data_IF_959042304287
#
_entry.id   IF_959042304287
#
_cell.length_a   1.000
_cell.length_b   1.000
_cell.length_c   1.000
_cell.angle_alpha   90.00
_cell.angle_beta   90.00
_cell.angle_gamma   90.00
#
_symmetry.space_group_name_H-M   'P 1'
#
loop_
_entity.id
_entity.type
_entity.pdbx_description
1 polymer ?
#
# COMPACT_ATOMS: atom_id res chain seq x y z
N UNK A 1 -4.31 13.16 12.77
CA UNK A 1 -3.22 13.12 13.83
C UNK A 1 -2.17 13.84 13.64
N UNK A 2 -1.64 14.76 14.48
CA UNK A 2 -0.74 15.79 14.28
C UNK A 2 0.30 15.11 13.71
N UNK A 3 1.10 16.10 13.06
CA UNK A 3 2.19 15.74 12.51
C UNK A 3 3.74 15.36 13.07
N UNK A 4 3.30 15.27 14.78
CA UNK A 4 4.22 15.45 15.84
C UNK A 4 4.56 13.85 16.59
N UNK A 5 4.12 12.87 15.55
CA UNK A 5 3.96 11.16 16.15
C UNK A 5 4.81 10.61 15.33
N UNK A 6 6.20 11.00 14.50
CA UNK A 6 7.50 10.16 13.72
C UNK A 6 8.26 9.53 14.47
N UNK A 7 9.06 8.98 13.99
CA UNK A 7 10.15 7.70 14.52
C UNK A 7 11.37 7.91 13.58
N UNK A 8 12.67 8.35 13.36
CA UNK A 8 13.59 8.49 12.89
C UNK A 8 13.87 7.23 12.96
N UNK A 9 14.61 6.82 11.78
CA UNK A 9 15.57 5.40 11.45
C UNK A 9 16.43 5.44 10.72
N UNK A 10 17.34 4.93 10.51
CA UNK A 10 18.88 5.24 9.66
C UNK A 10 18.50 3.89 8.84
N UNK A 11 18.68 4.21 7.60
CA UNK A 11 19.21 3.41 6.72
C UNK A 11 20.13 2.33 7.26
N UNK A 12 20.14 1.07 7.39
CA UNK A 12 21.04 0.06 8.39
C UNK A 12 21.73 -0.72 6.74
N UNK A 13 21.11 -0.66 5.89
CA UNK A 13 21.06 -1.80 4.66
C UNK A 13 20.13 -1.28 3.37
N UNK A 14 21.11 -1.81 2.34
CA UNK A 14 20.37 -1.87 0.68
C UNK A 14 21.12 -3.18 -0.09
N UNK A 15 19.97 -3.73 -0.13
CA UNK A 15 20.01 -5.06 -1.09
C UNK A 15 19.08 -4.74 -2.61
N UNK A 16 19.86 -4.72 -3.62
CA UNK A 16 19.15 -4.96 -4.81
C UNK A 16 18.76 -6.51 -5.13
N UNK A 17 17.27 -6.53 -5.04
CA UNK A 17 16.37 -7.65 -4.80
C UNK A 17 16.06 -8.43 -6.62
N UNK A 18 15.75 -7.09 -7.54
CA UNK A 18 15.32 -7.58 -8.39
C UNK A 18 16.20 -6.41 -9.69
N UNK A 19 16.07 -6.09 -10.54
CA UNK A 19 16.29 -4.91 -11.43
C UNK A 19 15.42 -3.65 -11.08
N UNK A 20 14.31 -4.02 -10.39
CA UNK A 20 13.62 -2.56 -10.12
C UNK A 20 13.46 -2.75 -8.29
N UNK A 21 13.71 -3.99 -8.11
CA UNK A 21 13.43 -3.95 -6.46
C UNK A 21 14.51 -3.61 -6.06
N UNK A 22 14.63 -2.86 -4.76
CA UNK A 22 15.43 -2.80 -3.66
C UNK A 22 14.91 -2.96 -2.38
N UNK A 23 15.77 -3.87 -1.67
CA UNK A 23 15.31 -3.84 -0.27
C UNK A 23 15.86 -3.13 0.48
N UNK A 24 15.23 -2.51 1.45
CA UNK A 24 15.83 -1.23 2.76
C UNK A 24 15.43 -2.20 3.94
N UNK A 25 16.41 -2.00 4.84
CA UNK A 25 16.55 -2.14 6.39
C UNK A 25 16.96 -0.84 7.27
N UNK A 26 15.94 -0.78 8.52
CA UNK A 26 15.64 0.74 8.97
C UNK A 26 15.85 0.14 10.85
N UNK A 27 16.61 0.96 11.11
CA UNK A 27 16.80 0.78 12.42
C UNK A 27 16.61 2.18 12.78
N UNK A 28 15.91 2.35 14.47
CA UNK A 28 15.42 3.56 14.84
C UNK A 28 16.84 3.90 15.37
N UNK A 29 17.11 5.30 15.07
CA UNK A 29 18.20 6.52 15.01
C UNK A 29 18.81 6.42 16.77
N UNK A 30 17.57 6.73 17.89
CA UNK A 30 17.94 6.34 18.81
C UNK A 30 18.70 5.00 19.73
N UNK A 31 18.65 3.79 18.71
CA UNK A 31 18.78 2.68 19.40
C UNK A 31 18.17 1.82 19.83
N UNK A 32 16.88 2.45 20.16
CA UNK A 32 15.38 1.47 20.89
C UNK A 32 14.89 0.45 19.76
N UNK A 33 14.48 -0.27 20.44
CA UNK A 33 13.38 -1.23 19.46
C UNK A 33 12.14 -0.29 19.16
N UNK A 34 12.03 -0.67 17.49
CA UNK A 34 11.04 0.14 17.03
C UNK A 34 9.34 -0.71 16.78
N UNK A 35 8.54 0.65 17.45
CA UNK A 35 6.75 -0.09 17.72
C UNK A 35 6.67 -1.88 17.11
N UNK A 36 6.15 -2.54 18.04
CA UNK A 36 5.76 -3.80 17.74
C UNK A 36 4.24 -3.46 16.32
N UNK A 37 4.26 -4.62 15.54
CA UNK A 37 2.93 -4.89 14.08
C UNK A 37 2.72 -5.94 14.21
N UNK A 38 1.92 -6.28 13.23
CA UNK A 38 1.73 -7.26 12.78
C UNK A 38 1.62 -7.79 11.25
N UNK A 39 1.56 -8.86 10.76
CA UNK A 39 1.72 -9.34 9.41
C UNK A 39 0.30 -8.27 8.70
N UNK A 40 0.79 -7.61 7.41
CA UNK A 40 0.39 -6.73 6.42
C UNK A 40 0.36 -5.55 7.18
N UNK A 41 0.68 -4.86 8.04
CA UNK A 41 1.39 -3.67 8.31
C UNK A 41 1.97 -3.00 7.33
N UNK A 42 1.79 -1.43 7.31
CA UNK A 42 2.73 -0.74 6.51
C UNK A 42 3.13 0.40 7.49
N UNK A 43 4.34 1.30 6.95
CA UNK A 43 4.73 2.34 7.32
C UNK A 43 4.59 3.70 6.39
N UNK A 44 4.38 4.71 6.42
CA UNK A 44 4.88 5.92 5.59
C UNK A 44 6.60 6.40 5.75
N UNK A 45 6.79 6.74 4.80
CA UNK A 45 8.40 7.23 5.02
C UNK A 45 7.98 8.26 3.89
N UNK A 46 8.84 8.86 5.10
CA UNK A 46 8.62 10.92 4.70
C UNK A 46 10.25 10.72 3.86
N UNK A 47 10.22 11.61 2.35
CA UNK A 47 11.51 11.54 1.99
C UNK A 47 11.33 13.01 1.47
N UNK A 48 12.50 13.92 1.75
CA UNK A 48 12.77 15.29 1.49
C UNK A 48 13.98 15.73 0.90
N UNK A 49 13.19 15.92 -0.72
CA UNK A 49 13.86 15.73 -1.89
C UNK A 49 14.12 17.59 -2.63
N UNK A 50 15.02 18.04 -2.86
CA UNK A 50 15.10 19.84 -3.08
C UNK A 50 13.49 20.69 -2.14
N UNK A 51 12.65 21.08 -3.37
CA UNK A 51 11.45 21.30 -2.52
C UNK A 51 10.30 20.84 -2.35
N UNK A 52 10.92 19.66 -2.40
CA UNK A 52 9.45 18.33 -2.15
C UNK A 52 9.65 17.91 -1.08
N UNK A 53 8.42 17.20 -0.67
CA UNK A 53 8.65 16.10 0.38
C UNK A 53 7.37 14.74 -0.10
N UNK A 54 7.76 13.75 -0.07
CA UNK A 54 7.31 13.12 -0.52
C UNK A 54 6.88 11.70 0.53
N UNK A 55 5.44 11.61 0.85
CA UNK A 55 5.10 10.44 1.62
C UNK A 55 4.42 8.82 1.24
N UNK A 56 5.62 8.30 1.23
CA UNK A 56 5.06 7.06 0.29
C UNK A 56 4.20 6.22 1.83
N UNK A 57 3.42 5.56 1.23
CA UNK A 57 3.52 3.91 2.05
C UNK A 57 4.06 2.60 1.55
N UNK A 58 4.88 2.27 2.50
CA UNK A 58 5.02 0.37 2.30
C UNK A 58 4.74 -0.57 3.14
N UNK A 59 4.63 -1.51 2.70
CA UNK A 59 4.56 -2.73 3.64
C UNK A 59 5.45 -3.17 4.20
N UNK A 60 5.60 -3.37 5.94
CA UNK A 60 6.75 -4.14 5.98
C UNK A 60 6.53 -5.08 6.37
N UNK A 61 7.78 -5.77 5.88
CA UNK A 61 8.30 -7.35 5.31
C UNK A 61 9.31 -7.87 6.32
N UNK A 62 9.50 -7.32 7.80
CA UNK A 62 10.49 -7.86 8.65
C UNK A 62 9.33 -9.03 9.28
N UNK A 63 9.60 -9.98 10.19
CA UNK A 63 9.54 -10.54 10.89
C UNK A 63 8.59 -9.89 12.07
N UNK A 64 7.45 -9.87 12.67
CA UNK A 64 7.01 -9.12 13.18
C UNK A 64 7.49 -8.89 15.15
N UNK A 65 7.56 -10.40 14.96
CA UNK A 65 8.82 -11.06 16.24
C UNK A 65 9.93 -10.30 16.25
N UNK A 66 10.39 -9.27 15.46
CA UNK A 66 12.19 -8.78 15.59
C UNK A 66 11.77 -7.26 15.78
N UNK A 67 12.20 -6.80 16.39
CA UNK A 67 12.01 -5.40 16.61
C UNK A 67 12.70 -4.16 16.19
N UNK A 68 13.87 -5.71 16.04
CA UNK A 68 15.45 -4.36 15.96
C UNK A 68 15.51 -3.72 14.60
N UNK A 69 14.57 -3.73 13.66
CA UNK A 69 14.61 -3.30 12.49
C UNK A 69 13.20 -3.44 11.71
N UNK A 70 12.95 -2.77 10.84
CA UNK A 70 11.82 -2.25 10.14
C UNK A 70 12.09 -2.79 8.87
N UNK A 71 12.00 -4.10 7.65
CA UNK A 71 12.39 -4.02 6.18
C UNK A 71 11.19 -3.56 5.21
N UNK A 72 11.52 -2.81 4.42
CA UNK A 72 10.48 -2.78 3.43
C UNK A 72 11.29 -3.18 2.18
N UNK A 73 10.21 -3.37 0.97
CA UNK A 73 10.66 -4.06 -0.56
C UNK A 73 10.02 -2.44 -1.27
N UNK A 74 11.06 -2.05 -2.01
CA UNK A 74 10.70 -0.54 -3.03
C UNK A 74 10.50 -0.46 -4.63
N UNK A 75 9.91 -0.79 -5.04
CA UNK A 75 10.05 -1.07 -6.02
C UNK A 75 10.07 0.32 -6.93
N UNK A 76 11.03 0.59 -7.96
CA UNK A 76 10.92 1.55 -8.75
C UNK A 76 9.75 1.93 -10.02
N UNK A 77 8.86 2.94 -9.70
CA UNK A 77 8.36 3.01 -10.28
C UNK A 77 8.39 3.70 -11.86
N UNK A 78 7.76 3.79 -13.10
CA UNK A 78 7.98 4.26 -14.22
C UNK A 78 6.44 4.31 -15.13
N UNK A 79 5.80 5.33 -15.12
CA UNK A 79 5.92 6.02 -14.99
C UNK A 79 6.12 6.63 -13.07
N UNK A 80 6.65 7.56 -12.69
CA UNK A 80 6.94 7.69 -11.22
C UNK A 80 6.49 9.28 -10.61
N UNK A 81 5.92 9.32 -9.89
CA UNK A 81 5.51 10.88 -8.84
C UNK A 81 6.85 11.31 -8.35
N UNK A 82 8.13 10.67 -8.30
CA UNK A 82 9.23 10.76 -7.73
C UNK A 82 9.48 10.05 -6.50
N UNK A 83 8.76 9.59 -5.20
CA UNK A 83 8.86 9.02 -4.31
C UNK A 83 10.07 7.96 -4.16
N UNK A 84 9.35 6.80 -5.64
CA UNK A 84 10.42 5.71 -5.24
C UNK A 84 11.38 5.59 -6.22
N UNK A 85 11.83 7.06 -7.32
CA UNK A 85 12.77 7.35 -7.84
C UNK A 85 13.92 7.42 -6.43
N UNK A 86 13.24 8.22 -5.76
CA UNK A 86 14.05 9.09 -4.42
C UNK A 86 14.81 8.05 -3.75
N UNK A 87 14.52 7.14 -3.57
CA UNK A 87 14.31 6.05 -2.56
C UNK A 87 15.47 5.04 -3.23
N UNK A 88 15.43 5.01 -4.50
CA UNK A 88 16.19 4.44 -5.47
C UNK A 88 17.52 5.17 -5.70
N UNK A 89 17.63 6.11 -5.87
CA UNK A 89 18.40 7.02 -6.26
C UNK A 89 19.44 7.88 -5.51
N UNK A 90 18.49 8.53 -4.14
CA UNK A 90 19.03 9.32 -2.97
C UNK A 90 19.37 8.52 -1.70
N UNK A 91 18.20 7.72 -1.12
CA UNK A 91 18.99 6.75 -0.42
C UNK A 91 20.07 6.16 -0.02
N UNK A 92 20.70 6.07 1.06
CA UNK A 92 21.98 5.67 0.86
C UNK A 92 21.93 5.33 2.23
N UNK A 93 23.10 4.05 2.77
CA UNK A 93 23.08 3.71 4.04
C UNK A 93 23.82 4.86 4.80
N UNK A 94 23.32 4.65 6.34
CA UNK A 94 23.51 6.27 6.74
C UNK A 94 22.93 6.98 7.08
N UNK A 95 21.97 7.02 5.93
CA UNK A 95 21.21 7.96 5.58
C UNK A 95 20.01 8.21 7.07
N UNK A 96 19.42 9.23 7.44
CA UNK A 96 18.67 9.26 7.77
C UNK A 96 17.20 9.55 7.39
N UNK A 97 16.01 8.96 7.52
CA UNK A 97 14.66 8.85 7.16
C UNK A 97 13.95 9.03 8.58
N UNK A 98 12.64 9.87 8.46
CA UNK A 98 11.37 10.09 9.14
C UNK A 98 10.52 9.36 8.81
N UNK A 99 9.93 8.27 9.61
CA UNK A 99 8.67 7.16 8.99
C UNK A 99 7.70 7.51 10.03
N UNK A 100 6.32 6.77 9.63
CA UNK A 100 5.12 7.02 10.81
C UNK A 100 4.76 5.53 11.44
N UNK A 101 4.47 5.72 12.68
CA UNK A 101 4.24 4.48 13.43
C UNK A 101 3.79 3.56 12.43
N UNK A 102 3.79 2.11 12.48
CA UNK A 102 2.97 1.24 11.47
C UNK A 102 1.36 1.36 11.79
N UNK A 103 0.67 0.86 10.90
CA UNK A 103 -0.75 0.89 10.62
C UNK A 103 -0.87 -0.12 10.07
N UNK A 104 -1.67 -1.22 10.19
CA UNK A 104 -2.44 -1.86 10.07
C UNK A 104 -3.82 -2.20 8.82
N UNK A 105 -3.98 -2.75 7.85
CA UNK A 105 -5.30 -2.30 7.30
C UNK A 105 -5.22 -3.49 6.13
N UNK A 106 -4.32 -4.61 6.57
CA UNK A 106 -4.76 -5.78 5.66
C UNK A 106 -4.22 -6.80 6.83
N UNK A 107 -5.13 -6.37 7.51
CA UNK A 107 -5.45 -7.70 8.80
C UNK A 107 -5.41 -9.63 8.27
N UNK A 108 -4.66 -10.01 8.87
CA UNK A 108 -5.48 -11.48 8.67
C UNK A 108 -6.68 -11.63 10.03
N UNK A 109 -7.51 -12.48 9.20
CA UNK A 109 -8.40 -13.03 10.51
C UNK A 109 -8.29 -13.88 11.37
N UNK A 110 -8.33 -13.97 12.26
CA UNK A 110 -8.06 -15.04 13.28
C UNK A 110 -8.65 -15.64 13.43
N UNK A 111 -9.76 -15.78 13.26
CA UNK A 111 -10.91 -17.13 12.95
C UNK A 111 -10.76 -18.15 11.80
N UNK A 112 -10.23 -17.19 10.70
CA UNK A 112 -9.94 -18.18 9.69
C UNK A 112 -9.06 -19.93 9.87
N UNK A 113 -9.94 -20.79 9.14
CA UNK A 113 -9.28 -22.14 9.40
C UNK A 113 -8.21 -22.66 8.35
N UNK A 114 -8.28 -21.46 6.93
CA UNK A 114 -6.83 -21.97 6.28
C UNK A 114 -6.56 -20.63 5.63
N UNK A 115 -5.47 -19.93 5.29
CA UNK A 115 -5.22 -18.85 4.71
C UNK A 115 -4.58 -19.39 3.32
N UNK A 116 -5.11 -18.68 2.22
CA UNK A 116 -4.51 -18.15 1.03
C UNK A 116 -3.80 -17.06 0.41
N UNK A 117 -3.08 -16.98 0.15
CA UNK A 117 -2.36 -15.69 0.23
C UNK A 117 -1.79 -15.84 -1.55
N UNK A 118 -2.22 -14.71 -2.39
CA UNK A 118 -2.65 -14.43 -3.82
C UNK A 118 -1.55 -12.88 -4.24
N UNK A 119 0.07 -13.28 -4.43
CA UNK A 119 1.05 -12.41 -4.51
C UNK A 119 1.00 -11.80 -6.39
N UNK A 120 1.14 -10.42 -6.65
CA UNK A 120 1.67 -10.59 -7.98
C UNK A 120 2.58 -9.35 -7.70
N UNK A 121 3.82 -9.49 -7.80
CA UNK A 121 4.78 -9.12 -8.34
C UNK A 121 5.20 -8.18 -7.00
N UNK A 122 5.69 -6.49 -6.65
CA UNK A 122 5.60 -6.27 -5.53
C UNK A 122 4.47 -6.11 -4.32
N UNK A 123 3.40 -6.64 -4.67
CA UNK A 123 2.49 -7.05 -3.92
C UNK A 123 2.89 -8.52 -2.80
N UNK A 124 3.88 -8.84 -3.27
CA UNK A 124 4.53 -9.96 -2.15
C UNK A 124 4.88 -9.33 -0.58
N UNK A 125 5.26 -8.31 -0.83
CA UNK A 125 5.37 -7.86 0.47
C UNK A 125 5.04 -7.69 1.55
N UNK A 126 3.60 -7.58 1.93
CA UNK A 126 2.66 -7.41 3.00
C UNK A 126 2.70 -9.07 3.60
N UNK A 127 2.87 -10.07 2.39
CA UNK A 127 2.42 -11.55 2.63
C UNK A 127 3.81 -12.44 3.61
N UNK A 128 4.96 -11.36 3.10
CA UNK A 128 6.58 -12.06 4.12
C UNK A 128 6.14 -12.12 5.56
N UNK A 129 5.37 -10.93 5.69
CA UNK A 129 5.22 -10.87 7.34
C UNK A 129 4.28 -11.19 7.94
N UNK A 130 3.28 -11.48 6.98
CA UNK A 130 2.17 -12.17 7.30
C UNK A 130 2.66 -13.84 7.42
N UNK A 131 3.36 -14.03 6.58
CA UNK A 131 3.98 -15.59 6.87
C UNK A 131 4.37 -16.06 8.04
N UNK A 132 5.11 -14.95 8.25
CA UNK A 132 6.26 -15.18 9.06
C UNK A 132 5.02 -15.07 11.09
N UNK A 133 4.12 -14.27 10.59
CA UNK A 133 3.02 -14.47 11.61
C UNK A 133 2.24 -15.74 12.07
N UNK A 134 2.18 -16.36 10.94
CA UNK A 134 1.59 -17.82 10.67
C UNK A 134 2.44 -18.71 10.59
N UNK A 135 3.57 -19.06 10.56
CA UNK A 135 4.50 -20.03 10.97
C UNK A 135 4.61 -20.29 12.39
N UNK A 136 4.63 -19.83 13.12
CA UNK A 136 4.72 -20.18 14.12
C UNK A 136 2.94 -20.48 14.97
N UNK A 137 2.20 -20.13 13.99
CA UNK A 137 0.51 -21.10 14.58
C UNK A 137 0.43 -22.42 13.67
N UNK A 138 -1.02 -22.88 14.14
CA UNK A 138 -1.28 -24.18 13.60
C UNK A 138 -1.97 -24.07 12.38
N UNK A 139 -2.48 -22.50 11.79
CA UNK A 139 -3.31 -22.61 11.45
C UNK A 139 -2.81 -22.74 9.87
N UNK A 140 -3.29 -23.31 8.26
CA UNK A 140 -2.82 -24.02 7.75
C UNK A 140 -2.24 -22.38 6.75
N UNK A 141 -1.62 -22.69 5.85
CA UNK A 141 -1.43 -21.09 4.81
C UNK A 141 -1.08 -21.98 3.47
N UNK A 142 -1.20 -20.75 2.53
CA UNK A 142 -0.16 -21.59 1.35
C UNK A 142 -0.04 -19.71 0.21
N UNK A 143 0.93 -19.51 -0.33
CA UNK A 143 0.88 -18.69 -0.59
C UNK A 143 1.52 -19.02 -3.01
N UNK A 144 1.01 -18.11 -3.34
CA UNK A 144 0.57 -18.44 -4.48
C UNK A 144 1.24 -16.94 -5.19
N UNK A 145 2.84 -16.94 -5.85
CA UNK A 145 3.05 -16.10 -6.48
C UNK A 145 3.27 -15.56 -7.77
N UNK A 146 2.94 -14.79 -8.41
CA UNK A 146 2.52 -14.63 -10.22
C UNK A 146 3.80 -13.26 -10.22
N UNK A 147 5.03 -13.77 -11.25
CA UNK A 147 5.78 -12.87 -11.66
C UNK A 147 5.86 -12.85 -13.24
N UNK A 148 6.65 -11.84 -13.87
CA UNK A 148 6.35 -11.89 -15.23
C UNK A 148 8.04 -12.68 -15.59
N UNK A 149 9.01 -13.33 -15.06
CA UNK A 149 10.38 -14.11 -14.89
C UNK A 149 10.34 -14.66 -13.73
N UNK A 150 11.84 -15.54 -13.80
CA UNK A 150 12.13 -15.60 -12.46
C UNK A 150 13.08 -14.68 -11.80
N UNK A 151 13.70 -13.60 -12.53
CA UNK A 151 14.70 -12.16 -12.04
C UNK A 151 13.96 -11.66 -11.35
N UNK A 152 12.25 -11.56 -11.80
CA UNK A 152 11.51 -10.26 -10.89
C UNK A 152 10.73 -11.26 -9.89
N UNK A 153 11.12 -12.31 -9.38
CA UNK A 153 10.40 -12.53 -8.19
C UNK A 153 11.30 -12.24 -7.37
N UNK A 154 10.94 -11.02 -6.18
CA UNK A 154 11.66 -10.91 -5.44
C UNK A 154 11.63 -11.71 -3.91
N UNK A 155 12.21 -11.79 -3.30
CA UNK A 155 12.48 -12.58 -2.04
C UNK A 155 12.19 -13.84 -2.59
N UNK A 156 12.25 -14.57 -3.25
CA UNK A 156 12.09 -16.32 -3.48
C UNK A 156 12.69 -16.88 -2.80
N UNK A 157 14.13 -17.12 -2.33
CA UNK A 157 15.07 -17.64 -2.03
C UNK A 157 14.45 -17.23 -0.52
N UNK A 158 14.16 -16.68 0.44
CA UNK A 158 13.86 -16.13 1.26
C UNK A 158 12.53 -17.03 1.45
N UNK A 159 11.34 -17.11 0.95
CA UNK A 159 10.28 -17.28 0.76
C UNK A 159 10.13 -19.11 0.80
N UNK A 160 11.36 -19.49 -0.45
CA UNK A 160 11.34 -21.00 -0.35
C UNK A 160 12.28 -21.73 0.73
N UNK A 161 13.31 -20.94 1.36
CA UNK A 161 14.07 -21.66 2.11
C UNK A 161 13.10 -21.48 3.45
N UNK A 162 12.62 -20.44 3.79
CA UNK A 162 11.44 -20.70 5.25
C UNK A 162 9.96 -21.11 5.14
N UNK A 163 9.56 -21.20 4.13
CA UNK A 163 8.06 -22.08 3.79
C UNK A 163 8.28 -23.16 2.91
N UNK A 164 9.02 -23.36 2.09
CA UNK A 164 9.32 -24.44 1.64
C UNK A 164 8.03 -24.66 0.36
N UNK A 165 7.24 -26.03 0.48
CA UNK A 165 6.02 -26.76 -0.30
C UNK A 165 4.66 -25.41 0.20
N UNK A 166 4.96 -24.63 1.26
CA UNK A 166 3.78 -23.82 0.93
C UNK A 166 3.85 -22.34 0.13
N UNK A 167 5.26 -22.79 -0.71
CA UNK A 167 5.41 -21.62 -1.91
C UNK A 167 4.96 -21.92 -3.08
N UNK A 168 4.04 -21.49 -3.64
CA UNK A 168 4.19 -21.86 -5.19
C UNK A 168 4.20 -20.60 -6.40
N UNK A 169 5.32 -20.52 -7.18
CA UNK A 169 5.82 -19.26 -8.36
C UNK A 169 5.27 -19.57 -9.75
N UNK A 170 4.68 -19.04 -10.50
CA UNK A 170 4.45 -18.74 -11.60
C UNK A 170 5.41 -18.01 -12.00
N UNK A 171 5.09 -18.23 -13.46
CA UNK A 171 6.18 -17.35 -14.49
C UNK A 171 5.32 -17.25 -16.00
N UNK A 172 5.10 -15.96 -16.26
CA UNK A 172 4.00 -15.56 -17.21
C UNK A 172 5.09 -15.72 -18.47
N UNK A 173 6.69 -15.76 -18.35
CA UNK A 173 7.40 -16.04 -19.16
C UNK A 173 7.56 -17.77 -19.49
N UNK A 174 7.36 -18.86 -18.73
CA UNK A 174 7.44 -19.78 -19.20
C UNK A 174 5.71 -20.35 -19.00
N UNK A 175 4.72 -19.37 -19.25
CA UNK A 175 3.63 -19.67 -19.66
C UNK A 175 2.78 -20.17 -18.01
N UNK A 176 3.19 -20.68 -17.36
CA UNK A 176 2.86 -20.81 -16.04
C UNK A 176 1.68 -19.92 -15.45
N UNK A 177 0.49 -20.04 -15.51
CA UNK A 177 -0.22 -19.23 -14.99
C UNK A 177 -1.11 -19.40 -13.76
N UNK A 178 -1.72 -18.80 -12.90
CA UNK A 178 -2.36 -19.29 -11.49
C UNK A 178 -3.55 -19.57 -11.82
N UNK A 179 -4.33 -20.58 -11.58
CA UNK A 179 -5.72 -20.72 -12.34
C UNK A 179 -6.26 -20.69 -10.67
N UNK A 180 -6.45 -19.05 -10.61
CA UNK A 180 -7.37 -19.11 -9.93
C UNK A 180 -8.75 -19.45 -9.41
N UNK A 181 -9.05 -19.60 -10.57
CA UNK A 181 -10.49 -20.50 -10.13
C UNK A 181 -10.89 -21.42 -9.71
N UNK A 182 -10.25 -22.80 -10.56
CA UNK A 182 -9.80 -24.06 -9.62
C UNK A 182 -9.16 -24.17 -8.50
N UNK A 183 -8.23 -23.37 -8.24
CA UNK A 183 -7.38 -22.69 -7.01
C UNK A 183 -8.61 -22.27 -5.48
N UNK A 184 -9.51 -21.22 -6.03
CA UNK A 184 -10.64 -21.10 -5.07
C UNK A 184 -11.61 -21.83 -4.77
N UNK A 185 -12.14 -23.07 -6.02
CA UNK A 185 -13.32 -23.71 -6.01
C UNK A 185 -12.65 -24.87 -5.12
N UNK A 186 -10.72 -25.36 -4.75
CA UNK A 186 -10.93 -26.51 -4.27
C UNK A 186 -11.10 -26.16 -2.44
N UNK A 187 -11.10 -24.85 -1.75
CA UNK A 187 -10.26 -24.76 -0.33
C UNK A 187 -11.42 -25.11 -0.25
N UNK A 188 -11.32 -25.60 1.28
CA UNK A 188 -12.19 -25.86 2.46
C UNK A 188 -12.81 -25.19 3.28
N UNK A 189 -14.32 -24.99 3.42
CA UNK A 189 -15.10 -24.21 4.58
C UNK A 189 -13.92 -23.34 5.43
N UNK A 190 -14.51 -21.94 5.06
CA UNK A 190 -13.30 -21.28 6.67
C UNK A 190 -12.07 -20.74 5.80
N UNK A 191 -11.88 -20.98 5.21
CA UNK A 191 -10.12 -20.42 4.26
C UNK A 191 -10.98 -18.77 3.90
N UNK A 192 -9.52 -18.41 4.28
CA UNK A 192 -9.79 -16.66 3.71
C UNK A 192 -8.62 -16.58 2.62
N UNK A 193 -8.91 -15.92 1.77
CA UNK A 193 -8.13 -15.31 0.35
C UNK A 193 -7.76 -13.65 0.63
N UNK A 194 -6.37 -13.78 0.58
CA UNK A 194 -6.10 -12.30 0.48
C UNK A 194 -4.77 -12.05 -0.92
N UNK A 195 -5.31 -10.95 -1.44
CA UNK A 195 -4.76 -11.00 -2.81
C UNK A 195 -3.97 -9.37 -2.61
N UNK A 196 -2.71 -9.32 -3.23
CA UNK A 196 -2.21 -8.03 -3.45
C UNK A 196 -1.51 -8.36 -4.36
N UNK A 197 -1.69 -7.46 -5.68
CA UNK A 197 -0.76 -7.11 -6.99
C UNK A 197 -1.66 -5.96 -7.81
N UNK A 198 -1.24 -6.65 -9.07
CA UNK A 198 -2.13 -5.46 -10.27
C UNK A 198 -3.14 -5.92 -10.08
N UNK A 199 -4.36 -4.24 -10.46
CA UNK A 199 -5.39 -4.23 -10.35
C UNK A 199 -5.91 -5.30 -11.31
N UNK A 200 -6.07 -6.01 -12.54
CA UNK A 200 -6.78 -6.72 -12.70
C UNK A 200 -6.59 -8.51 -12.49
N UNK A 201 -5.91 -8.31 -11.60
CA UNK A 201 -5.57 -9.59 -10.75
C UNK A 201 -6.41 -9.89 -9.81
N UNK A 202 -6.54 -8.39 -8.92
CA UNK A 202 -7.59 -8.39 -7.58
C UNK A 202 -8.81 -8.41 -8.29
N UNK A 203 -9.05 -7.53 -8.90
CA UNK A 203 -10.47 -7.69 -9.67
C UNK A 203 -10.45 -8.99 -9.88
N UNK A 204 -10.16 -9.94 -10.83
CA UNK A 204 -10.16 -11.18 -11.32
C UNK A 204 -10.56 -12.56 -9.85
N UNK A 205 -9.25 -12.05 -9.16
CA UNK A 205 -9.74 -13.06 -7.20
C UNK A 205 -11.03 -12.75 -7.06
N UNK A 206 -11.31 -11.98 -6.82
CA UNK A 206 -12.60 -11.28 -5.79
C UNK A 206 -13.89 -11.75 -6.79
N UNK A 207 -13.77 -11.32 -7.72
CA UNK A 207 -14.80 -11.76 -8.88
C UNK A 207 -14.80 -13.49 -9.31
N UNK A 208 -13.92 -14.11 -9.19
CA UNK A 208 -13.92 -15.62 -8.99
C UNK A 208 -14.17 -16.13 -7.83
N UNK A 209 -13.91 -15.55 -6.68
CA UNK A 209 -14.33 -15.87 -4.77
C UNK A 209 -15.96 -15.57 -5.06
N UNK A 210 -16.58 -14.68 -5.38
CA UNK A 210 -17.75 -14.35 -5.37
C UNK A 210 -18.84 -15.59 -5.93
N UNK A 211 -17.96 -15.98 -7.62
CA UNK A 211 -18.78 -16.77 -7.97
C UNK A 211 -18.52 -17.73 -7.65
N UNK A 212 -17.91 -18.32 -6.92
CA UNK A 212 -17.35 -19.88 -6.05
C UNK A 212 -18.61 -19.89 -4.95
N UNK A 213 -19.18 -18.53 -4.32
CA UNK A 213 -20.05 -18.87 -3.61
C UNK A 213 -19.34 -17.82 -2.01
N UNK A 214 -18.13 -17.47 -2.13
CA UNK A 214 -17.16 -16.98 -0.92
C UNK A 214 -18.05 -15.69 -0.44
N UNK A 215 -18.30 -15.50 0.70
CA UNK A 215 -18.18 -14.83 1.84
C UNK A 215 -17.63 -13.75 1.69
N UNK A 216 -18.18 -12.22 1.39
CA UNK A 216 -17.46 -11.30 1.74
C UNK A 216 -16.19 -10.77 2.31
N UNK A 217 -16.94 -11.16 3.89
CA UNK A 217 -15.96 -11.04 4.78
C UNK A 217 -14.48 -12.38 4.78
N UNK A 218 -14.72 -13.26 3.80
CA UNK A 218 -13.31 -13.76 3.50
C UNK A 218 -12.49 -13.68 2.35
N UNK A 219 -12.55 -12.40 1.88
CA UNK A 219 -12.10 -12.08 1.06
C UNK A 219 -11.68 -10.57 1.20
N UNK A 220 -10.48 -10.94 1.09
CA UNK A 220 -9.03 -9.60 1.92
C UNK A 220 -8.30 -9.16 0.24
N UNK A 221 -8.15 -8.10 -0.14
CA UNK A 221 -7.33 -7.16 -0.95
C UNK A 221 -6.75 -6.12 -0.71
N UNK A 222 -5.37 -5.79 -0.99
CA UNK A 222 -4.70 -4.70 -1.08
C UNK A 222 -4.11 -4.28 -1.88
N UNK A 223 -4.26 -2.81 -2.78
CA UNK A 223 -3.79 -2.36 -4.00
C UNK A 223 -2.97 -1.28 -3.50
N UNK A 224 -1.69 -0.99 -4.05
CA UNK A 224 -0.93 -0.17 -4.08
C UNK A 224 -0.93 1.16 -5.26
N UNK A 225 -1.84 1.97 -4.50
CA UNK A 225 -2.13 2.87 -5.54
C UNK A 225 -1.65 4.27 -5.41
N UNK A 226 -1.14 4.79 -6.20
CA UNK A 226 -0.46 6.25 -6.30
C UNK A 226 -1.25 6.98 -6.92
N UNK A 227 -1.67 8.20 -6.27
CA UNK A 227 -2.73 9.02 -6.76
C UNK A 227 -2.08 9.24 -8.51
N UNK A 228 -3.16 9.54 -9.34
CA UNK A 228 -3.34 9.64 -10.57
C UNK A 228 -2.36 10.90 -11.02
N UNK A 229 -1.60 10.96 -12.16
CA UNK A 229 -1.33 12.26 -12.37
C UNK A 229 -2.46 13.27 -13.29
N UNK A 230 -3.18 14.41 -12.91
CA UNK A 230 -3.81 15.32 -13.84
C UNK A 230 -3.99 16.49 -14.44
N UNK A 231 -4.64 17.56 -14.60
CA UNK A 231 -4.52 18.68 -14.58
C UNK A 231 -4.60 19.51 -13.55
N UNK A 232 -3.74 20.68 -13.10
CA UNK A 232 -3.88 21.33 -11.88
C UNK A 232 -4.92 22.30 -11.93
N UNK A 233 -5.52 22.11 -10.45
CA UNK A 233 -6.65 23.07 -9.97
C UNK A 233 -6.46 23.53 -9.20
N UNK A 234 -7.64 24.54 -8.23
CA UNK A 234 -7.03 25.02 -7.13
C UNK A 234 -8.56 24.80 -6.33
N UNK A 235 -7.79 24.51 -4.96
CA UNK A 235 -8.81 24.55 -4.13
C UNK A 235 -8.77 24.82 -2.79
N UNK A 236 -10.49 25.51 -2.52
CA UNK A 236 -9.97 26.80 -1.40
C UNK A 236 -10.78 25.81 -0.11
N UNK A 237 -10.20 25.89 0.90
CA UNK A 237 -10.19 25.38 2.26
C UNK A 237 -10.92 26.35 3.02
N UNK A 238 -12.70 26.34 3.17
CA UNK A 238 -13.65 27.30 3.29
C UNK A 238 -13.14 27.27 5.11
N UNK A 239 -13.17 26.52 6.12
CA UNK A 239 -12.49 26.85 7.38
C UNK A 239 -11.07 27.29 7.47
N UNK A 240 -10.24 27.08 6.59
CA UNK A 240 -9.16 27.86 6.95
C UNK A 240 -9.01 29.03 6.48
N UNK A 241 -9.43 29.26 4.77
CA UNK A 241 -9.53 30.57 4.37
C UNK A 241 -8.31 30.80 3.46
N UNK A 242 -7.61 29.32 3.48
CA UNK A 242 -6.81 29.30 2.37
C UNK A 242 -6.72 28.75 0.67
N UNK A 243 -6.45 28.96 0.09
CA UNK A 243 -6.57 28.61 -1.58
C UNK A 243 -5.12 28.44 -1.86
N UNK A 244 -5.34 26.81 -2.23
CA UNK A 244 -4.05 25.96 -2.65
C UNK A 244 -3.98 25.50 -4.61
N UNK A 245 -3.10 25.62 -5.24
CA UNK A 245 -3.04 25.31 -6.31
C UNK A 245 -3.08 23.78 -6.00
N UNK A 246 -3.33 22.67 -6.53
CA UNK A 246 -2.64 21.10 -6.70
C UNK A 246 -1.96 20.82 -7.94
N UNK A 247 -0.59 20.92 -8.01
CA UNK A 247 0.01 20.49 -9.06
C UNK A 247 -0.86 19.28 -9.97
N UNK A 248 -0.18 19.09 -10.82
CA UNK A 248 -0.51 17.78 -11.73
C UNK A 248 0.06 16.37 -11.41
N UNK A 249 1.40 16.67 -10.78
CA UNK A 249 1.97 15.44 -10.10
C UNK A 249 1.70 15.15 -8.31
N UNK A 250 0.77 16.12 -8.05
CA UNK A 250 0.87 15.93 -6.11
C UNK A 250 -0.93 15.32 -6.04
N UNK A 251 -1.06 14.95 -5.36
CA UNK A 251 -2.42 14.49 -5.00
C UNK A 251 -2.88 15.80 -3.95
N UNK A 252 -4.20 15.72 -3.65
CA UNK A 252 -5.13 17.31 -2.87
C UNK A 252 -4.80 16.97 -1.62
N UNK A 253 -4.02 15.69 -1.27
CA UNK A 253 -3.77 16.32 0.17
C UNK A 253 -2.64 16.15 0.40
N UNK A 254 -1.57 15.95 -0.35
CA UNK A 254 -0.64 16.50 0.11
C UNK A 254 -0.56 18.15 -0.45
N UNK A 255 -1.02 18.59 -1.29
CA UNK A 255 -1.17 20.33 -1.44
C UNK A 255 -1.66 20.86 -0.38
N UNK A 256 -2.85 20.53 0.55
CA UNK A 256 -3.30 21.01 1.37
C UNK A 256 -2.14 21.11 2.58
N UNK A 257 -1.57 19.27 2.97
CA UNK A 257 -0.50 19.53 4.08
C UNK A 257 0.71 20.41 3.87
N UNK A 258 0.72 20.46 2.25
CA UNK A 258 2.37 21.77 1.89
C UNK A 258 1.71 23.02 1.80
N UNK A 259 0.04 23.27 2.31
CA UNK A 259 -0.17 24.89 2.89
C UNK A 259 0.21 24.85 4.17
N UNK A 260 0.66 23.73 5.11
CA UNK A 260 0.34 23.80 6.52
C UNK A 260 -0.92 23.59 7.14
N UNK A 261 -1.83 22.89 6.45
CA UNK A 261 -3.10 22.51 6.98
C UNK A 261 -3.00 21.15 7.29
N UNK A 262 -3.78 21.21 8.11
CA UNK A 262 -3.96 19.61 9.30
C UNK A 262 -5.01 18.93 8.36
N UNK A 263 -5.02 17.97 7.25
CA UNK A 263 -6.31 17.14 6.88
C UNK A 263 -6.03 15.93 7.45
N UNK A 264 -6.60 15.09 7.83
CA UNK A 264 -7.02 13.78 8.96
C UNK A 264 -6.48 12.92 7.13
N UNK A 265 -5.51 11.89 8.04
CA UNK A 265 -5.39 11.00 6.73
C UNK A 265 -4.87 9.52 7.38
N UNK A 266 -4.29 8.27 7.04
CA UNK A 266 -4.14 7.15 7.95
C UNK A 266 -3.22 6.42 6.28
N UNK A 267 -4.12 5.70 5.17
CA UNK A 267 -3.66 4.49 4.39
C UNK A 267 -2.82 5.18 3.22
N UNK A 268 -3.36 6.68 2.71
CA UNK A 268 -2.44 7.39 1.52
C UNK A 268 -3.12 6.87 0.74
N UNK A 269 -3.89 5.93 0.27
CA UNK A 269 -4.05 4.65 -0.49
C UNK A 269 -5.80 4.46 -1.26
N UNK A 270 -6.48 5.45 -0.65
CA UNK A 270 -7.78 5.63 -0.95
C UNK A 270 -8.82 4.31 -0.27
N UNK A 271 -7.96 3.45 0.80
CA UNK A 271 -9.10 2.66 1.03
C UNK A 271 -9.20 2.92 2.48
N UNK A 272 -9.45 3.93 3.43
CA UNK A 272 -9.64 3.67 4.87
C UNK A 272 -10.64 4.17 5.00
N UNK A 273 -10.82 5.56 4.44
CA UNK A 273 -11.72 6.48 4.45
C UNK A 273 -11.60 8.02 5.46
N UNK A 274 -10.50 7.52 6.19
CA UNK A 274 -10.22 8.55 7.08
C UNK A 274 -10.07 10.13 6.57
N UNK A 275 -9.59 10.08 5.32
CA UNK A 275 -9.41 11.33 4.70
C UNK A 275 -10.66 12.12 4.15
N UNK A 276 -11.69 11.47 4.28
CA UNK A 276 -13.01 11.27 3.66
C UNK A 276 -13.49 12.71 4.08
N UNK A 277 -13.43 13.73 2.81
CA UNK A 277 -13.77 15.14 2.99
C UNK A 277 -14.89 16.09 2.31
N UNK A 278 -16.00 16.71 2.69
CA UNK A 278 -17.10 17.14 2.33
C UNK A 278 -16.49 18.09 1.38
N UNK A 279 -17.32 18.38 -0.02
CA UNK A 279 -17.74 19.15 -0.66
C UNK A 279 -18.55 20.17 -1.08
N UNK A 280 -17.85 21.14 -0.97
CA UNK A 280 -18.75 22.53 -0.66
C UNK A 280 -19.34 22.95 -2.49
N UNK A 281 -18.07 22.64 -3.10
CA UNK A 281 -18.84 22.92 -4.05
C UNK A 281 -17.26 22.93 -5.50
N UNK A 282 -17.87 22.58 -6.65
CA UNK A 282 -16.94 21.99 -7.54
C UNK A 282 -17.40 22.50 -9.06
N UNK A 283 -16.32 23.41 -9.46
CA UNK A 283 -16.66 23.58 -10.87
C UNK A 283 -15.96 22.69 -11.64
N UNK A 284 -16.57 21.68 -12.18
CA UNK A 284 -16.48 20.57 -12.71
C UNK A 284 -17.04 19.49 -12.60
N UNK A 285 -16.22 18.39 -12.56
CA UNK A 285 -16.35 16.77 -12.24
C UNK A 285 -15.39 16.45 -10.99
N UNK A 286 -15.52 15.73 -10.04
CA UNK A 286 -14.69 14.75 -9.22
C UNK A 286 -14.45 13.40 -9.98
N UNK A 287 -13.12 12.98 -9.78
CA UNK A 287 -11.99 12.31 -10.59
C UNK A 287 -11.94 11.07 -9.21
N UNK A 288 -12.95 10.37 -8.92
CA UNK A 288 -12.95 9.27 -7.71
C UNK A 288 -11.96 7.88 -8.16
N UNK A 289 -10.75 8.24 -7.41
CA UNK A 289 -9.62 6.70 -7.40
C UNK A 289 -9.70 6.32 -6.50
N UNK A 290 -10.90 6.44 -5.47
CA UNK A 290 -10.51 5.83 -4.24
C UNK A 290 -11.70 4.21 -4.34
N UNK A 291 -11.58 3.07 -3.00
CA UNK A 291 -12.28 2.31 -3.04
C UNK A 291 -13.52 2.27 -2.23
N UNK A 292 -13.26 3.38 -1.65
CA UNK A 292 -14.24 3.26 0.05
C UNK A 292 -15.31 4.17 0.04
N UNK A 293 -15.66 5.20 -0.88
CA UNK A 293 -16.97 6.06 -1.09
C UNK A 293 -17.75 4.85 -2.35
N UNK A 294 -18.87 4.80 -1.46
CA UNK A 294 -20.32 3.77 -2.64
C UNK A 294 -20.16 4.17 -3.99
N UNK A 295 -20.98 3.27 -4.55
CA UNK A 295 -21.44 4.40 -6.51
C UNK A 295 -22.19 5.30 -5.63
N UNK A 296 -23.09 5.60 -4.54
CA UNK A 296 -24.14 6.85 -4.59
C UNK A 296 -23.75 7.69 -4.32
N UNK A 297 -22.69 7.61 -2.80
CA UNK A 297 -21.40 8.72 -2.74
C UNK A 297 -20.78 9.45 -3.73
N UNK A 298 -20.38 8.56 -4.75
CA UNK A 298 -19.52 9.21 -5.92
C UNK A 298 -20.13 9.87 -6.61
N UNK A 299 -21.34 9.39 -6.76
CA UNK A 299 -22.37 10.20 -7.93
C UNK A 299 -22.84 11.34 -7.25
N UNK A 300 -23.19 11.79 -6.04
CA UNK A 300 -23.72 13.14 -4.85
C UNK A 300 -22.45 13.82 -5.53
N UNK A 301 -21.19 13.60 -5.58
CA UNK A 301 -20.83 14.42 -5.67
C UNK A 301 -20.35 15.08 -4.05
N UNK A 302 -20.72 14.79 -3.22
CA UNK A 302 -20.80 15.42 -1.99
C UNK A 302 -19.45 15.22 -0.35
N UNK A 303 -18.78 14.09 -1.19
CA UNK A 303 -17.65 13.85 -0.85
C UNK A 303 -16.51 13.67 -1.40
N UNK A 304 -14.95 13.75 -1.84
CA UNK A 304 -14.09 13.30 -1.88
C UNK A 304 -12.90 12.96 -1.31
N UNK A 305 -12.04 12.02 -1.89
CA UNK A 305 -10.89 11.21 -0.64
C UNK A 305 -9.32 11.86 -0.93
N UNK A 306 -9.09 13.14 -0.62
CA UNK A 306 -7.92 14.10 -0.71
C UNK A 306 -6.76 12.90 -1.21
N UNK A 307 -6.43 11.82 -0.39
CA UNK A 307 -5.11 11.24 -0.93
C UNK A 307 -5.01 10.76 -2.24
N UNK A 308 -6.05 10.62 -3.42
CA UNK A 308 -6.26 9.86 -4.42
C UNK A 308 -7.21 10.03 -5.39
N UNK A 309 -7.92 10.86 -4.95
CA UNK A 309 -9.24 11.52 -5.90
C UNK A 309 -8.71 12.99 -6.02
N UNK A 310 -8.96 13.36 -7.06
CA UNK A 310 -8.66 14.55 -7.61
C UNK A 310 -10.00 15.51 -8.28
N UNK A 311 -10.39 16.41 -9.07
CA UNK A 311 -11.12 17.48 -9.77
C UNK A 311 -10.58 17.62 -11.15
N UNK A 312 -11.91 17.72 -12.27
CA UNK A 312 -11.16 18.13 -13.10
C UNK A 312 -11.89 20.00 -12.94
N UNK A 313 -11.73 20.95 -14.20
CA UNK A 313 -12.23 22.33 -14.10
C UNK A 313 -11.65 23.34 -13.04
N UNK A 314 -11.50 24.27 -12.50
CA UNK A 314 -10.25 25.47 -12.11
C UNK A 314 -10.52 25.48 -10.80
N UNK A 315 -11.89 25.34 -10.19
CA UNK A 315 -12.29 25.36 -8.65
C UNK A 315 -12.59 24.38 -8.00
N UNK A 316 -12.22 23.93 -6.79
CA UNK A 316 -12.72 22.95 -5.64
C UNK A 316 -12.85 23.97 -4.39
N UNK A 317 -13.72 23.69 -3.23
CA UNK A 317 -13.92 23.93 -2.31
C UNK A 317 -14.47 22.83 -1.44
N UNK A 318 -13.33 22.98 -0.41
CA UNK A 318 -13.91 21.68 0.70
C UNK A 318 -13.95 22.26 2.03
N UNK A 319 -14.47 21.53 3.06
CA UNK A 319 -15.06 22.13 4.38
C UNK A 319 -13.50 21.60 5.34
N UNK A 320 -13.00 21.97 5.22
CA UNK A 320 -11.38 22.26 5.89
C UNK A 320 -11.14 23.59 6.10
#
# INVERSE_FOLDING_TARGET
MSHSNTIQVIVSAIHQVTPLIKHFVLRAADGNPLPAFSGGSHIIVVMRGGNRVYRNPYSLLSSPNELESYEIGVRRGDPSRGGSVFMHDQVHVGMTLEIAHPVNLFQRDKLARKHVLLAGGIGITPFIAMMEDLRSGAVPYELHYSVRAPEHAAFKDRLTERHGDRVTLYYDSAKQFMDIEGLLARQPLGTHVYVCGPAPMIERVIQSARAAGWAESHIHWEQFNAPPVGEAFDVELAKSGITVTVPPDQSLLEAIEGAGVDAPYLCRGGVCGECKTKVVAVDGTLVHHDHYLSADEKASGAFIMPCVSRATGTKLVLDL
#
